data_IF_546076098486
#
_entry.id   IF_546076098486
#
_cell.length_a   1.000
_cell.length_b   1.000
_cell.length_c   1.000
_cell.angle_alpha   90.00
_cell.angle_beta   90.00
_cell.angle_gamma   90.00
#
_symmetry.space_group_name_H-M   'P 1'
#
loop_
_entity.id
_entity.type
_entity.pdbx_description
1 polymer ?
#
# COMPACT_ATOMS: atom_id res chain seq x y z
N UNK A 1 -19.54 5.20 28.88
CA UNK A 1 -19.28 5.79 28.55
C UNK A 1 -18.55 7.22 28.27
N UNK A 2 -18.62 8.51 28.53
CA UNK A 2 -18.96 9.47 27.79
C UNK A 2 -17.71 9.83 26.80
N UNK A 3 -17.70 10.80 26.70
CA UNK A 3 -17.23 11.38 25.37
C UNK A 3 -15.87 12.14 25.43
N UNK A 4 -14.99 11.73 26.95
CA UNK A 4 -13.98 12.33 26.92
C UNK A 4 -13.53 11.46 26.96
N UNK A 5 -13.90 9.76 27.96
CA UNK A 5 -13.46 8.74 27.58
C UNK A 5 -13.06 7.82 26.41
N UNK A 6 -14.36 7.83 25.60
CA UNK A 6 -13.85 7.98 24.14
C UNK A 6 -12.51 8.52 23.39
N UNK A 7 -12.38 9.94 24.20
CA UNK A 7 -11.29 10.57 23.50
C UNK A 7 -9.93 10.23 24.24
N UNK A 8 -9.88 10.30 25.35
CA UNK A 8 -9.03 10.04 25.95
C UNK A 8 -8.50 8.42 25.62
N UNK A 9 -9.02 7.57 24.92
CA UNK A 9 -8.81 5.84 24.74
C UNK A 9 -8.58 6.30 23.19
N UNK A 10 -9.12 7.08 22.65
CA UNK A 10 -8.49 7.93 21.04
C UNK A 10 -7.04 7.80 20.90
N UNK A 11 -6.96 9.16 22.13
CA UNK A 11 -5.57 9.55 21.97
C UNK A 11 -4.53 8.57 22.56
N UNK A 12 -4.81 7.50 23.66
CA UNK A 12 -3.79 6.78 23.61
C UNK A 12 -4.11 5.57 22.58
N UNK A 13 -4.74 5.23 21.70
CA UNK A 13 -4.26 4.36 20.77
C UNK A 13 -4.03 5.17 19.36
N UNK A 14 -3.47 6.37 19.49
CA UNK A 14 -2.52 6.94 18.98
C UNK A 14 -1.10 7.18 18.81
N UNK A 15 -0.71 6.79 20.28
CA UNK A 15 0.49 6.75 20.87
C UNK A 15 1.70 5.90 20.23
N UNK A 16 2.47 5.97 20.49
CA UNK A 16 3.38 4.52 20.40
C UNK A 16 3.16 3.85 21.57
N UNK A 17 3.81 2.45 21.17
CA UNK A 17 3.92 1.64 22.06
C UNK A 17 4.69 0.72 21.72
N UNK A 18 5.95 0.32 22.84
CA UNK A 18 6.63 -0.67 22.90
C UNK A 18 6.39 -1.60 22.61
N UNK A 19 5.71 -2.41 21.50
CA UNK A 19 5.38 -3.65 21.09
C UNK A 19 5.60 -4.06 19.94
N UNK A 20 7.00 -4.53 19.64
CA UNK A 20 7.12 -5.17 18.40
C UNK A 20 6.61 -6.36 18.57
N UNK A 21 6.36 -7.37 17.35
CA UNK A 21 6.13 -8.27 17.40
C UNK A 21 7.13 -9.63 17.78
N UNK A 22 6.50 -10.24 19.09
CA UNK A 22 7.69 -11.45 19.19
C UNK A 22 7.95 -12.65 17.79
N UNK A 23 9.05 -13.31 18.52
CA UNK A 23 9.60 -14.10 16.72
C UNK A 23 8.18 -15.03 16.15
N UNK A 24 7.80 -15.81 17.01
CA UNK A 24 6.45 -16.83 16.38
C UNK A 24 5.23 -15.92 15.72
N UNK A 25 4.76 -14.25 16.61
CA UNK A 25 3.84 -13.49 15.66
C UNK A 25 4.92 -12.64 14.21
N UNK A 26 5.69 -12.91 14.20
CA UNK A 26 6.62 -12.39 13.09
C UNK A 26 6.22 -13.68 12.27
N UNK A 27 6.82 -14.69 12.32
CA UNK A 27 6.64 -15.72 11.36
C UNK A 27 4.85 -15.91 11.06
N UNK A 28 4.48 -15.63 11.89
CA UNK A 28 2.54 -16.27 11.70
C UNK A 28 2.43 -14.84 10.43
N UNK A 29 2.74 -13.78 10.92
CA UNK A 29 2.65 -12.77 9.93
C UNK A 29 3.04 -13.20 8.19
N UNK A 30 4.69 -13.22 8.54
CA UNK A 30 5.09 -13.72 7.22
C UNK A 30 4.00 -14.57 6.29
N UNK A 31 3.74 -16.07 7.45
CA UNK A 31 2.97 -16.99 6.70
C UNK A 31 1.63 -16.49 6.10
N UNK A 32 0.74 -15.64 7.08
CA UNK A 32 -0.52 -15.31 6.48
C UNK A 32 -0.32 -14.77 4.77
N UNK A 33 0.66 -13.54 5.02
CA UNK A 33 0.96 -13.06 4.00
C UNK A 33 1.41 -13.82 2.86
N UNK A 34 2.06 -14.70 3.05
CA UNK A 34 2.76 -15.79 1.71
C UNK A 34 1.58 -16.35 1.52
N UNK A 35 0.35 -16.67 2.23
CA UNK A 35 -0.76 -18.05 1.71
C UNK A 35 -2.04 -16.89 1.20
N UNK A 36 -1.81 -15.55 1.67
CA UNK A 36 -2.64 -14.73 1.26
C UNK A 36 -2.25 -14.90 -0.51
N UNK A 37 -0.99 -14.39 -0.64
CA UNK A 37 -0.79 -14.23 -2.03
C UNK A 37 -1.08 -14.46 -2.92
N UNK A 38 -0.07 -16.58 -2.57
CA UNK A 38 -0.32 -17.57 -2.91
C UNK A 38 -1.75 -17.96 -3.43
N UNK A 39 -2.72 -17.92 -2.56
CA UNK A 39 -4.06 -18.47 -2.85
C UNK A 39 -4.82 -17.92 -3.87
N UNK A 40 -5.61 -18.13 -4.71
CA UNK A 40 -6.18 -17.29 -5.79
C UNK A 40 -7.72 -16.48 -5.17
N UNK A 41 -8.06 -16.74 -4.39
CA UNK A 41 -9.23 -16.84 -3.46
C UNK A 41 -8.89 -15.65 -2.71
N UNK A 42 -8.06 -15.81 -1.51
CA UNK A 42 -7.39 -14.48 -1.01
C UNK A 42 -6.72 -13.88 -1.75
N UNK A 43 -6.37 -14.20 -2.66
CA UNK A 43 -5.39 -12.48 -3.35
C UNK A 43 -6.51 -12.14 -4.24
N UNK A 44 -7.70 -12.38 -4.59
CA UNK A 44 -8.56 -11.57 -4.93
C UNK A 44 -9.31 -10.82 -4.30
N UNK A 45 -9.52 -11.13 -2.93
CA UNK A 45 -10.03 -10.56 -1.94
C UNK A 45 -9.60 -9.10 -1.75
N UNK A 46 -8.20 -9.29 -1.26
CA UNK A 46 -6.86 -8.12 -0.61
C UNK A 46 -5.91 -8.00 -1.89
N UNK A 47 -5.71 -7.92 -2.86
CA UNK A 47 -5.58 -7.12 -4.27
C UNK A 47 -6.22 -5.89 -4.40
N UNK A 48 -7.10 -5.62 -4.10
CA UNK A 48 -7.53 -4.23 -3.77
C UNK A 48 -6.86 -3.68 -3.05
N UNK A 49 -6.27 -3.66 -1.97
CA UNK A 49 -5.39 -2.80 -1.13
C UNK A 49 -4.19 -2.28 -1.87
N UNK A 50 -3.03 -3.55 -2.49
CA UNK A 50 -2.37 -3.18 -3.30
C UNK A 50 -2.59 -2.42 -4.49
N UNK A 51 -3.64 -2.70 -5.40
CA UNK A 51 -4.29 -1.25 -6.22
C UNK A 51 -4.62 -0.18 -5.50
N UNK A 52 -5.31 -0.31 -4.59
CA UNK A 52 -5.26 1.22 -4.31
C UNK A 52 -4.23 2.15 -3.44
N UNK A 53 -2.95 1.41 -3.18
CA UNK A 53 -1.98 2.08 -2.85
C UNK A 53 -1.00 2.70 -4.54
N UNK A 54 -1.26 2.06 -5.37
CA UNK A 54 -0.72 1.94 -6.46
C UNK A 54 -1.05 3.44 -7.05
N UNK A 55 -2.75 3.41 -7.07
CA UNK A 55 -3.39 4.48 -7.56
C UNK A 55 -2.96 5.73 -6.87
N UNK A 56 -3.59 5.61 -5.57
CA UNK A 56 -2.79 7.04 -4.26
C UNK A 56 -1.21 7.29 -4.34
N UNK A 57 -0.12 6.11 -5.33
CA UNK A 57 1.00 6.65 -5.24
C UNK A 57 0.86 7.18 -6.73
N UNK A 58 0.26 7.24 -7.51
CA UNK A 58 0.42 8.29 -9.14
C UNK A 58 -0.45 9.46 -8.65
N UNK A 59 -1.09 9.53 -7.77
CA UNK A 59 -1.61 10.75 -7.28
C UNK A 59 -1.79 11.60 -6.26
N UNK A 60 -0.60 11.00 -5.44
CA UNK A 60 0.44 11.59 -4.32
C UNK A 60 1.32 12.10 -4.87
N UNK A 61 2.01 11.69 -5.81
CA UNK A 61 3.33 11.73 -6.51
C UNK A 61 3.05 13.21 -7.38
N UNK A 62 1.66 13.10 -8.33
CA UNK A 62 1.05 13.66 -8.92
C UNK A 62 0.68 15.26 -8.56
N UNK A 63 0.33 15.04 -7.37
CA UNK A 63 -0.20 16.32 -6.61
C UNK A 63 1.57 17.17 -5.62
N UNK A 64 2.37 16.04 -5.56
CA UNK A 64 3.47 16.61 -5.19
C UNK A 64 4.46 17.68 -6.29
N UNK A 65 4.40 17.11 -7.38
CA UNK A 65 4.37 17.65 -8.83
C UNK A 65 3.46 18.35 -9.14
N UNK A 66 2.76 18.88 -8.49
CA UNK A 66 1.65 20.09 -8.94
C UNK A 66 0.44 19.94 -9.90
N UNK A 67 0.41 18.26 -10.27
CA UNK A 67 -0.84 17.76 -10.77
C UNK A 67 -2.05 18.10 -10.12
N UNK A 68 -3.30 18.06 -10.46
CA UNK A 68 -4.40 17.82 -9.63
C UNK A 68 -5.41 16.24 -9.58
N UNK A 69 -5.24 15.88 -8.07
CA UNK A 69 -5.56 14.66 -8.21
C UNK A 69 -7.48 14.78 -7.96
N UNK A 70 -7.97 13.84 -9.00
CA UNK A 70 -9.03 14.32 -8.84
C UNK A 70 -10.26 13.24 -8.97
N UNK A 71 -9.28 12.13 -8.89
CA UNK A 71 -10.12 10.99 -8.23
C UNK A 71 -9.32 9.81 -8.80
N UNK A 72 -9.99 8.11 -8.22
CA UNK A 72 -9.17 7.13 -8.26
C UNK A 72 -10.66 5.78 -8.39
N UNK A 73 -10.08 4.95 -9.41
CA UNK A 73 -11.86 3.94 -9.70
C UNK A 73 -10.47 2.45 -9.25
N UNK A 74 -11.11 1.83 -8.86
CA UNK A 74 -10.53 0.40 -8.35
C UNK A 74 -12.01 -0.30 -9.40
N UNK A 75 -11.78 -1.40 -10.48
CA UNK A 75 -12.55 -2.31 -11.17
C UNK A 75 -12.56 -3.52 -10.84
N UNK A 76 -14.20 -4.04 -10.96
CA UNK A 76 -14.24 -5.42 -10.70
C UNK A 76 -13.00 -6.49 -10.97
N UNK A 77 -12.10 -6.02 -12.34
CA UNK A 77 -11.07 -7.12 -12.57
C UNK A 77 -9.81 -6.74 -11.93
N UNK A 78 -10.04 -5.76 -11.01
CA UNK A 78 -8.68 -5.76 -10.60
C UNK A 78 -7.94 -4.82 -10.68
N UNK A 79 -8.54 -3.76 -11.80
CA UNK A 79 -7.35 -2.92 -12.33
C UNK A 79 -7.68 -1.74 -11.92
N UNK A 80 -7.02 -0.71 -11.68
CA UNK A 80 -7.04 0.36 -11.50
C UNK A 80 -6.55 1.71 -12.27
N UNK A 81 -7.20 2.62 -11.73
CA UNK A 81 -6.93 3.89 -12.42
C UNK A 81 -7.06 5.31 -11.88
N UNK A 82 -6.07 5.78 -11.59
CA UNK A 82 -5.66 7.16 -10.96
C UNK A 82 -6.12 8.26 -12.16
N UNK A 83 -6.89 9.05 -11.61
CA UNK A 83 -7.46 10.16 -12.27
C UNK A 83 -6.16 12.15 -11.89
N UNK A 84 -5.43 12.50 -12.94
CA UNK A 84 -4.59 13.12 -12.55
C UNK A 84 -4.78 14.10 -13.53
N UNK A 85 -5.25 15.25 -13.23
CA UNK A 85 -4.94 16.80 -14.89
C UNK A 85 -3.82 17.77 -14.20
N UNK A 86 -3.29 18.42 -15.48
CA UNK A 86 -2.49 18.72 -15.39
C UNK A 86 -1.68 18.83 -16.62
N UNK A 87 -0.42 19.30 -17.23
CA UNK A 87 0.39 19.13 -18.15
C UNK A 87 0.35 17.83 -18.53
N UNK A 88 0.09 17.76 -20.17
CA UNK A 88 -0.08 16.32 -20.76
C UNK A 88 1.45 15.60 -20.74
N UNK A 89 2.45 16.38 -20.55
CA UNK A 89 4.03 16.15 -21.28
C UNK A 89 4.91 16.98 -20.03
N UNK A 90 6.19 16.49 -20.03
CA UNK A 90 7.37 17.01 -18.47
C UNK A 90 7.57 16.09 -17.40
N UNK A 91 8.31 16.44 -16.32
CA UNK A 91 8.78 15.76 -15.66
C UNK A 91 7.59 15.07 -14.36
N UNK A 92 7.12 16.12 -14.13
CA UNK A 92 5.66 15.93 -13.18
C UNK A 92 4.59 14.52 -13.60
N UNK A 93 4.51 14.73 -14.98
CA UNK A 93 3.43 13.39 -15.67
C UNK A 93 4.77 12.58 -15.48
N UNK A 94 5.88 12.12 -15.40
CA UNK A 94 6.38 11.28 -16.07
C UNK A 94 6.33 10.50 -14.39
N UNK A 95 6.55 11.36 -13.47
CA UNK A 95 7.08 11.11 -12.21
C UNK A 95 5.66 10.20 -11.69
N UNK A 96 4.72 11.34 -11.66
CA UNK A 96 2.99 10.56 -11.18
C UNK A 96 3.04 9.33 -11.71
N UNK A 97 2.99 9.37 -13.43
CA UNK A 97 2.82 7.98 -14.14
C UNK A 97 4.03 6.76 -13.51
N UNK A 98 5.22 6.65 -12.56
CA UNK A 98 6.17 5.74 -12.78
C UNK A 98 5.68 5.59 -11.28
N UNK A 99 4.95 6.10 -10.20
CA UNK A 99 4.89 6.33 -8.82
C UNK A 99 4.07 4.66 -8.66
N UNK A 100 3.00 4.57 -9.52
CA UNK A 100 2.25 3.60 -8.95
C UNK A 100 3.17 2.54 -8.50
N UNK A 101 3.87 1.87 -9.76
CA UNK A 101 4.34 0.16 -8.74
C UNK A 101 5.61 0.57 -7.73
N UNK A 102 6.32 1.43 -7.45
CA UNK A 102 6.79 1.61 -6.49
C UNK A 102 6.41 1.56 -5.31
N UNK A 103 4.65 2.75 -5.32
CA UNK A 103 4.25 2.98 -4.09
C UNK A 103 4.30 1.50 -3.16
N UNK A 104 3.31 0.46 -3.32
CA UNK A 104 3.18 -0.40 -2.56
C UNK A 104 4.43 -1.31 -1.72
N UNK A 105 5.25 -1.29 -2.35
CA UNK A 105 6.55 -1.79 -1.97
C UNK A 105 7.09 -0.93 -1.10
N UNK A 106 7.12 0.60 -1.43
CA UNK A 106 7.85 1.70 -0.11
C UNK A 106 7.07 1.46 1.24
N UNK A 107 5.60 1.43 0.46
CA UNK A 107 4.52 1.72 1.81
C UNK A 107 4.60 0.52 2.73
N UNK A 108 4.59 -1.02 1.62
CA UNK A 108 5.30 -1.99 2.47
C UNK A 108 6.34 -1.99 3.03
N UNK A 109 7.67 -1.93 2.71
CA UNK A 109 9.02 -1.31 3.53
C UNK A 109 8.59 -0.96 4.43
N UNK A 110 8.10 0.24 4.74
CA UNK A 110 7.78 1.67 5.57
C UNK A 110 6.94 0.82 6.85
N UNK A 111 5.75 -0.22 6.35
CA UNK A 111 5.23 -0.91 7.28
C UNK A 111 5.78 -1.94 8.57
N UNK A 112 7.00 -2.47 7.66
CA UNK A 112 7.35 -3.50 8.25
C UNK A 112 8.74 -2.84 8.76
N UNK A 113 9.26 -1.57 8.94
CA UNK A 113 9.97 -0.82 10.11
C UNK A 113 8.75 -0.66 11.15
N UNK A 114 8.25 -0.15 10.77
CA UNK A 114 6.51 0.56 11.84
C UNK A 114 6.45 -0.44 13.01
N UNK A 115 6.29 -1.86 12.51
CA UNK A 115 5.91 -2.84 13.47
C UNK A 115 6.80 -3.23 14.37
N UNK A 116 8.20 -3.46 13.88
CA UNK A 116 9.33 -3.25 14.72
C UNK A 116 9.91 -1.61 15.44
N UNK A 117 9.64 -0.98 14.94
CA UNK A 117 9.78 0.23 16.00
C UNK A 117 8.46 1.18 16.97
N UNK A 118 7.82 0.04 16.92
CA UNK A 118 6.93 0.71 18.07
C UNK A 118 5.89 1.58 17.53
N UNK A 119 5.70 2.25 16.34
CA UNK A 119 4.80 2.89 15.70
C UNK A 119 3.85 2.31 14.99
N UNK A 120 3.20 1.12 15.39
CA UNK A 120 2.13 0.68 14.79
C UNK A 120 1.26 1.44 14.88
N UNK A 121 0.36 1.69 15.67
CA UNK A 121 -1.03 2.49 16.54
C UNK A 121 -0.59 3.78 15.66
N UNK A 122 0.37 4.92 15.70
CA UNK A 122 0.31 6.32 15.28
C UNK A 122 0.00 5.90 13.47
N UNK A 123 0.27 4.75 12.93
CA UNK A 123 0.64 4.92 11.67
C UNK A 123 -0.69 3.99 11.47
N UNK A 124 -1.27 3.20 12.04
CA UNK A 124 -2.66 2.84 11.48
C UNK A 124 -2.97 4.20 11.86
N UNK A 125 -3.55 4.71 12.42
CA UNK A 125 -4.57 6.35 12.60
C UNK A 125 -4.32 6.97 11.83
N UNK A 126 -2.57 7.41 11.35
CA UNK A 126 -2.52 7.71 9.70
C UNK A 126 -3.12 7.17 8.63
N UNK A 127 -3.24 5.69 8.48
CA UNK A 127 -4.00 5.07 7.07
C UNK A 127 -5.47 5.54 7.41
N UNK A 128 -6.03 5.38 8.79
CA UNK A 128 -7.52 5.54 9.20
C UNK A 128 -7.83 6.73 8.56
N UNK A 129 -7.20 7.85 8.61
CA UNK A 129 -7.33 9.30 8.20
C UNK A 129 -7.11 9.59 6.70
N UNK A 130 -5.69 8.48 6.13
CA UNK A 130 -5.47 8.56 4.58
C UNK A 130 -7.01 8.09 3.84
N UNK A 131 -7.26 6.73 4.54
CA UNK A 131 -8.64 5.77 4.02
C UNK A 131 -9.64 6.66 3.99
N UNK A 132 -10.28 7.22 5.04
CA UNK A 132 -11.31 8.37 5.67
C UNK A 132 -11.08 9.54 3.80
N UNK A 133 -10.02 10.60 4.10
CA UNK A 133 -10.05 10.90 2.57
C UNK A 133 -10.36 10.87 1.69
N UNK A 134 -9.78 9.41 1.37
CA UNK A 134 -9.84 9.25 0.33
C UNK A 134 -11.39 8.62 -0.22
N UNK A 135 -11.99 8.62 0.04
CA UNK A 135 -13.72 8.13 -0.26
C UNK A 135 -13.95 10.06 -0.66
N UNK A 136 -13.56 11.33 -0.41
CA UNK A 136 -13.67 11.83 -1.18
C UNK A 136 -13.39 12.13 -2.75
N UNK A 137 -12.55 11.21 -3.24
CA UNK A 137 -11.71 11.23 -4.10
C UNK A 137 -12.13 9.48 -5.03
N UNK A 138 -13.33 8.98 -4.19
CA UNK A 138 -13.44 7.74 -5.54
C UNK A 138 -14.42 7.70 -6.31
N UNK A 139 -14.63 7.07 -7.35
CA UNK A 139 -15.24 7.16 -8.49
C UNK A 139 -16.00 6.56 -8.91
N UNK A 140 -16.03 5.17 -7.74
CA UNK A 140 -16.95 3.67 -8.61
C UNK A 140 -17.20 3.84 -7.49
N UNK A 141 -18.83 2.90 -7.67
CA UNK A 141 -19.30 1.72 -6.56
C UNK A 141 -18.35 0.75 -6.16
N UNK A 142 -17.39 0.09 -6.70
CA UNK A 142 -16.83 -1.02 -6.13
C UNK A 142 -15.92 -0.50 -5.65
N UNK A 143 -14.79 1.05 -5.90
CA UNK A 143 -13.97 1.42 -5.02
C UNK A 143 -14.59 1.88 -3.54
N UNK A 144 -16.01 2.80 -3.68
CA UNK A 144 -16.35 2.73 -2.47
C UNK A 144 -16.00 1.67 -1.19
N UNK A 145 -16.81 0.35 -2.15
CA UNK A 145 -16.90 -0.71 -1.12
C UNK A 145 -15.71 -0.89 -0.64
N UNK A 146 -14.78 -0.95 -1.78
CA UNK A 146 -13.00 -1.81 -0.98
C UNK A 146 -13.08 -0.76 -0.14
N UNK A 147 -12.71 0.74 -0.35
CA UNK A 147 -12.39 1.26 0.78
C UNK A 147 -13.25 1.76 2.03
N UNK A 148 -14.37 1.56 1.88
CA UNK A 148 -15.42 1.12 2.81
C UNK A 148 -14.88 -0.21 4.10
N UNK A 149 -14.73 -1.67 3.59
CA UNK A 149 -14.36 -2.55 4.03
C UNK A 149 -12.71 -2.26 4.45
N UNK A 150 -11.61 -1.72 3.58
CA UNK A 150 -10.30 -1.44 4.13
C UNK A 150 -10.62 -0.68 5.50
N UNK A 151 -11.53 0.40 5.33
CA UNK A 151 -11.66 1.98 6.78
C UNK A 151 -11.98 1.10 7.86
N UNK A 152 -13.20 0.19 7.60
CA UNK A 152 -13.71 -1.13 8.27
C UNK A 152 -12.86 -1.93 9.30
N UNK A 153 -12.01 -2.53 8.58
CA UNK A 153 -11.37 -3.51 8.78
C UNK A 153 -10.14 -3.04 9.81
N UNK A 154 -9.66 -1.62 9.21
CA UNK A 154 -8.41 -0.88 9.41
C UNK A 154 -8.52 -0.51 10.91
N UNK A 155 -10.03 -0.09 11.27
CA UNK A 155 -10.93 0.74 12.01
C UNK A 155 -11.25 -0.29 13.47
N UNK A 156 -11.99 -1.39 12.70
CA UNK A 156 -11.80 -2.66 13.58
C UNK A 156 -10.23 -2.85 14.35
N UNK A 157 -9.75 -3.12 13.85
CA UNK A 157 -8.32 -3.42 13.73
C UNK A 157 -7.39 -2.29 14.96
N UNK A 158 -7.58 -1.13 14.62
CA UNK A 158 -7.42 -0.34 15.87
C UNK A 158 -7.55 -0.07 16.85
N UNK A 159 -9.52 -0.29 16.96
CA UNK A 159 -10.06 0.05 17.96
C UNK A 159 -9.91 -1.41 19.04
N UNK A 160 -9.90 -2.69 18.62
CA UNK A 160 -9.82 -3.94 18.97
C UNK A 160 -8.69 -4.52 19.28
N UNK A 161 -7.44 -4.30 18.50
CA UNK A 161 -6.82 -5.07 18.95
C UNK A 161 -5.70 -4.40 19.81
N UNK A 162 -4.55 -5.71 20.67
CA UNK A 162 -3.46 -5.11 21.23
C UNK A 162 -2.09 -4.69 20.81
N UNK A 163 -1.55 -4.01 21.58
CA UNK A 163 -0.46 -3.09 20.49
C UNK A 163 0.32 -4.11 19.94
N UNK A 164 0.58 -5.96 20.63
CA UNK A 164 1.71 -6.60 19.50
C UNK A 164 0.80 -7.43 18.52
N UNK A 165 -0.42 -7.63 18.54
CA UNK A 165 -1.39 -7.75 17.63
C UNK A 165 -1.41 -6.96 16.51
N UNK A 166 -1.88 -5.54 16.82
CA UNK A 166 -1.45 -4.25 16.21
C UNK A 166 -0.74 -4.51 15.43
N UNK A 167 0.70 -4.67 15.59
CA UNK A 167 2.22 -4.07 15.01
C UNK A 167 2.26 -5.92 14.42
N UNK A 168 1.80 -6.97 14.62
CA UNK A 168 2.08 -8.22 13.47
C UNK A 168 0.93 -7.93 12.69
N UNK A 169 -0.27 -7.45 12.58
CA UNK A 169 -0.91 -7.11 11.58
C UNK A 169 -0.13 -5.87 10.74
N UNK A 170 -0.16 -4.62 11.28
CA UNK A 170 0.67 -4.26 10.34
C UNK A 170 2.34 -4.71 9.48
N UNK A 171 2.90 -5.87 10.38
CA UNK A 171 3.58 -6.12 9.59
C UNK A 171 3.63 -7.22 8.39
N UNK A 172 2.24 -8.03 8.68
CA UNK A 172 1.61 -8.79 7.90
C UNK A 172 1.16 -7.90 6.50
N UNK A 173 0.23 -6.64 6.26
CA UNK A 173 0.35 -5.75 5.48
C UNK A 173 1.47 -5.55 5.02
N UNK A 174 2.36 -5.04 5.09
CA UNK A 174 3.79 -4.70 4.88
C UNK A 174 4.15 -5.80 4.02
N UNK A 175 4.29 -6.95 4.25
CA UNK A 175 4.60 -7.75 3.20
C UNK A 175 3.75 -8.52 2.53
N UNK A 176 2.94 -8.27 2.63
CA UNK A 176 1.53 -8.55 1.74
C UNK A 176 1.71 -7.27 0.25
N UNK A 177 2.07 -5.84 0.76
CA UNK A 177 1.99 -5.22 0.06
C UNK A 177 3.02 -5.66 -1.15
N UNK A 178 4.38 -5.85 -0.21
CA UNK A 178 5.57 -5.77 -1.02
C UNK A 178 5.41 -7.33 -1.86
N UNK A 179 5.02 -8.40 -1.39
CA UNK A 179 4.77 -9.43 -2.18
C UNK A 179 3.72 -9.20 -3.28
N UNK A 180 2.76 -8.29 -3.22
CA UNK A 180 1.64 -7.86 -3.85
C UNK A 180 2.52 -6.94 -5.11
N UNK A 181 3.30 -5.99 -4.95
CA UNK A 181 4.06 -5.43 -5.64
C UNK A 181 4.87 -6.40 -6.55
N UNK A 182 5.48 -7.15 -6.46
CA UNK A 182 6.50 -8.67 -6.94
C UNK A 182 5.41 -9.21 -7.80
N UNK A 183 4.09 -9.34 -7.50
CA UNK A 183 2.83 -9.96 -8.26
C UNK A 183 2.54 -9.08 -9.19
N UNK A 184 2.27 -8.05 -9.00
CA UNK A 184 1.58 -6.95 -9.91
C UNK A 184 2.78 -6.78 -11.24
N UNK A 185 4.19 -6.69 -10.32
CA UNK A 185 5.25 -6.33 -11.84
C UNK A 185 5.33 -7.89 -12.49
N UNK A 186 5.65 -9.01 -12.30
CA UNK A 186 5.24 -10.37 -13.49
C UNK A 186 4.31 -10.07 -13.90
N UNK A 187 3.05 -9.59 -13.54
CA UNK A 187 1.77 -9.52 -14.26
C UNK A 187 2.20 -8.58 -15.76
N UNK A 188 2.83 -7.80 -15.71
CA UNK A 188 2.92 -6.73 -16.60
C UNK A 188 4.43 -7.43 -17.15
N UNK A 189 5.19 -8.23 -16.82
CA UNK A 189 6.56 -8.67 -18.14
C UNK A 189 5.97 -9.79 -18.50
N UNK A 190 4.88 -10.50 -18.22
CA UNK A 190 3.49 -11.81 -18.44
C UNK A 190 2.96 -11.36 -19.46
N UNK A 191 2.53 -10.13 -19.04
CA UNK A 191 1.07 -10.07 -20.36
C UNK A 191 0.93 -8.50 -20.42
N UNK A 192 2.29 -8.01 -20.81
CA UNK A 192 2.02 -6.14 -20.97
C UNK A 192 1.18 -5.92 -21.84
N UNK A 193 0.36 -5.01 -21.32
CA UNK A 193 -1.08 -4.52 -22.03
C UNK A 193 -0.68 -2.66 -22.60
N UNK A 194 -0.61 -2.42 -23.82
CA UNK A 194 -0.91 -1.20 -24.30
C UNK A 194 -1.15 0.04 -23.07
N UNK A 195 -1.52 -0.12 -21.99
CA UNK A 195 -2.43 0.80 -21.53
C UNK A 195 -1.83 0.78 -19.76
N UNK A 196 -0.54 -0.31 -19.89
CA UNK A 196 0.02 -0.55 -18.56
C UNK A 196 1.14 0.57 -18.36
N UNK A 197 1.23 1.30 -17.17
CA UNK A 197 2.54 2.16 -16.86
C UNK A 197 3.82 1.92 -17.61
N UNK A 198 4.29 1.15 -17.63
CA UNK A 198 5.63 1.14 -18.49
C UNK A 198 5.47 1.45 -19.60
N UNK A 199 4.33 0.49 -20.82
CA UNK A 199 4.29 1.42 -21.67
C UNK A 199 3.76 3.14 -21.98
N UNK A 200 3.13 3.24 -20.94
CA UNK A 200 2.57 4.81 -21.17
C UNK A 200 3.92 5.61 -20.75
N UNK A 201 4.70 5.18 -20.05
CA UNK A 201 5.98 5.89 -19.62
C UNK A 201 7.12 5.85 -21.07
N UNK A 202 7.39 4.70 -21.79
CA UNK A 202 7.87 4.43 -23.34
C UNK A 202 7.28 5.89 -24.00
N UNK A 203 5.95 5.69 -24.17
CA UNK A 203 5.13 7.03 -24.99
C UNK A 203 5.50 8.47 -24.79
N UNK A 204 5.93 8.16 -23.64
CA UNK A 204 6.13 9.83 -22.60
C UNK A 204 7.11 10.24 -23.04
N UNK A 205 8.12 9.17 -23.16
CA UNK A 205 9.94 10.14 -22.90
C UNK A 205 10.40 9.08 -23.44
N UNK A 206 9.98 8.27 -24.49
CA UNK A 206 10.87 7.36 -25.59
C UNK A 206 11.55 6.29 -25.29
N UNK A 207 12.31 5.85 -23.54
CA UNK A 207 12.63 5.10 -23.23
C UNK A 207 11.90 3.83 -23.47
N UNK A 208 12.39 2.51 -23.70
CA UNK A 208 12.30 1.26 -24.09
C UNK A 208 11.47 1.04 -22.37
N UNK A 209 10.16 0.57 -22.45
CA UNK A 209 9.15 0.00 -21.42
C UNK A 209 9.99 -0.85 -20.65
N UNK A 210 10.80 -1.94 -21.60
CA UNK A 210 11.31 -2.74 -20.45
C UNK A 210 12.43 -2.16 -19.09
N UNK A 211 12.63 -1.20 -19.60
CA UNK A 211 14.07 -0.19 -19.20
C UNK A 211 13.27 0.19 -17.62
N UNK A 212 12.06 1.17 -17.75
CA UNK A 212 11.19 1.16 -16.71
C UNK A 212 10.44 0.19 -16.21
N UNK A 213 10.18 -1.51 -16.76
CA UNK A 213 9.67 -2.37 -15.62
C UNK A 213 11.19 -2.44 -14.81
N UNK A 214 12.74 -2.82 -15.65
CA UNK A 214 13.69 -2.76 -14.51
C UNK A 214 13.77 -1.67 -13.47
N UNK A 215 13.21 -0.49 -13.75
CA UNK A 215 13.43 0.29 -12.50
C UNK A 215 12.60 0.05 -11.23
N UNK A 216 11.53 -0.47 -11.51
CA UNK A 216 10.86 -0.89 -11.27
C UNK A 216 11.26 -2.22 -10.10
N UNK A 217 12.06 -3.16 -10.66
CA UNK A 217 12.14 -4.44 -9.83
C UNK A 217 13.31 -3.83 -9.45
N UNK A 218 14.07 -2.89 -9.47
CA UNK A 218 15.29 -2.60 -8.67
C UNK A 218 15.22 -1.68 -7.52
N UNK A 219 13.35 -0.81 -7.35
CA UNK A 219 12.67 -0.53 -6.21
C UNK A 219 12.25 -1.27 -5.01
N UNK A 220 11.59 -1.95 -5.56
CA UNK A 220 10.54 -3.39 -5.41
C UNK A 220 12.31 -4.23 -4.39
N UNK A 221 13.19 -4.30 -5.58
CA UNK A 221 14.21 -5.34 -4.68
C UNK A 221 15.02 -4.38 -3.49
N UNK A 222 15.36 -3.56 -3.48
CA UNK A 222 15.72 -2.51 -2.63
C UNK A 222 14.68 -2.19 -1.56
N UNK A 223 13.59 -2.16 -1.82
CA UNK A 223 12.52 -2.13 -0.17
C UNK A 223 12.23 -3.70 0.24
N UNK A 224 12.20 -4.72 -0.66
CA UNK A 224 11.97 -5.91 -0.05
C UNK A 224 13.40 -6.13 0.98
N UNK A 225 14.86 -5.83 0.24
CA UNK A 225 16.03 -5.91 0.96
C UNK A 225 15.92 -5.02 2.39
N UNK A 226 15.26 -4.52 2.31
CA UNK A 226 15.36 -3.22 3.71
C UNK A 226 14.15 -3.86 4.42
N UNK A 227 13.11 -4.36 4.20
CA UNK A 227 12.31 -4.96 4.95
C UNK A 227 12.36 -6.17 5.48
N UNK A 228 13.55 -7.25 4.68
CA UNK A 228 14.31 -8.25 5.32
C UNK A 228 15.49 -8.10 6.19
N UNK A 229 16.37 -6.36 6.22
CA UNK A 229 16.91 -6.75 7.38
C UNK A 229 16.44 -6.19 8.77
N UNK A 230 15.18 -6.09 8.18
CA UNK A 230 14.14 -5.43 9.93
C UNK A 230 13.63 -6.69 10.45
N UNK A 231 13.16 -7.75 9.37
CA UNK A 231 12.60 -8.50 9.85
C UNK A 231 13.40 -9.76 10.37
N UNK A 232 14.86 -9.89 9.40
CA UNK A 232 15.82 -11.33 9.96
C UNK A 232 16.04 -11.51 11.05
N UNK A 233 16.32 -10.75 12.17
CA UNK A 233 16.65 -10.38 13.61
C UNK A 233 15.67 -11.34 14.31
N UNK A 234 14.29 -10.78 14.16
CA UNK A 234 13.18 -11.17 14.85
C UNK A 234 12.87 -12.84 14.46
N UNK A 235 13.54 -13.60 13.45
CA UNK A 235 12.89 -14.98 12.86
C UNK A 235 13.66 -16.30 13.72
N UNK A 236 14.87 -15.75 14.65
CA UNK A 236 15.33 -16.53 15.56
C UNK A 236 14.62 -16.86 16.76
#
# INVERSE_FOLDING_TARGET
>A
MDWNDILDQAIEHARPADAAPPGWWTLLALAVACVVVALPLTWRLLRPAVTIVHELGHGIVGMACGRRFTGFVVSGDMSGHAVTVGPSRGLGRVLSAWAGYPAPALVGALLVQVAFGGWARPVVTAILVVLALSLALVRSAHTLGAVLLALAATGALWWLAGPTVLAAAVLAVGVLLLLGAWRHLGAVVGHGRAQDDPQQLARLTGVPAWAWTLSYALVIGACTWWAWRAISPHMA
#
